data_IF_561041572251
#
_entry.id   IF_561041572251
#
_cell.length_a   1.000
_cell.length_b   1.000
_cell.length_c   1.000
_cell.angle_alpha   90.00
_cell.angle_beta   90.00
_cell.angle_gamma   90.00
#
_symmetry.space_group_name_H-M   'P 1'
#
loop_
_entity.id
_entity.type
_entity.pdbx_description
1 polymer ?
#
# COMPACT_ATOMS: atom_id res chain seq x y z
N UNK A 1 -22.12 4.80 15.35
CA UNK A 1 -20.83 4.68 15.03
C UNK A 1 -20.31 4.03 13.33
N UNK A 2 -19.22 4.14 12.83
CA UNK A 2 -19.03 3.26 11.53
C UNK A 2 -18.26 4.70 10.31
N UNK A 3 -18.72 6.17 10.46
CA UNK A 3 -18.26 6.94 9.86
C UNK A 3 -17.35 8.08 9.88
N UNK A 4 -15.93 7.01 9.99
CA UNK A 4 -14.23 7.91 10.26
C UNK A 4 -13.37 6.86 9.95
N UNK A 5 -13.73 6.13 9.42
CA UNK A 5 -12.64 5.19 8.25
C UNK A 5 -12.64 5.68 6.92
N UNK A 6 -13.66 5.45 6.46
CA UNK A 6 -13.01 5.27 5.00
C UNK A 6 -12.46 6.50 4.18
N UNK A 7 -11.36 6.60 4.10
CA UNK A 7 -10.40 8.02 3.60
C UNK A 7 -10.00 6.68 2.15
N UNK A 8 -11.14 8.21 1.47
CA UNK A 8 -11.32 8.39 0.14
C UNK A 8 -11.85 6.97 -0.87
N UNK A 9 -12.81 7.19 -1.01
CA UNK A 9 -13.70 6.28 -2.16
C UNK A 9 -13.54 4.55 -2.25
N UNK A 10 -13.54 4.46 -1.13
CA UNK A 10 -13.61 2.62 -1.56
C UNK A 10 -15.22 2.13 -0.68
N UNK A 11 -15.29 1.02 -1.37
CA UNK A 11 -16.90 0.77 -1.26
C UNK A 11 -16.71 -0.88 -0.98
N UNK A 12 -17.66 -1.30 -0.18
CA UNK A 12 -17.84 -2.85 -0.09
C UNK A 12 -19.07 -3.55 -0.97
N UNK A 13 -18.72 -4.15 -1.69
CA UNK A 13 -19.60 -4.74 -2.91
C UNK A 13 -19.69 -6.01 -3.12
N UNK A 14 -20.62 -6.83 -3.16
CA UNK A 14 -20.30 -8.30 -3.43
C UNK A 14 -19.56 -9.19 -2.49
N UNK A 15 -19.46 -8.95 -0.80
CA UNK A 15 -18.87 -9.31 0.01
C UNK A 15 -17.50 -9.00 -0.48
N UNK A 16 -17.02 -8.02 -1.09
CA UNK A 16 -15.39 -7.79 -1.44
C UNK A 16 -15.12 -6.25 -1.22
N UNK A 17 -13.72 -5.64 -1.09
CA UNK A 17 -13.53 -4.34 -0.71
C UNK A 17 -12.98 -4.08 -2.10
N UNK A 18 -13.69 -2.97 -2.77
CA UNK A 18 -13.75 -2.24 -3.63
C UNK A 18 -12.81 -0.96 -4.03
N UNK A 19 -11.78 -1.03 -4.70
CA UNK A 19 -10.87 0.26 -4.66
C UNK A 19 -11.57 1.17 -5.90
N UNK A 20 -12.60 2.35 -5.28
CA UNK A 20 -12.80 2.95 -6.96
C UNK A 20 -12.36 4.52 -7.04
N UNK A 21 -12.59 5.22 -7.80
CA UNK A 21 -11.89 6.45 -8.07
C UNK A 21 -11.20 7.22 -7.25
N UNK A 22 -9.95 6.19 -7.52
CA UNK A 22 -8.57 6.92 -7.47
C UNK A 22 -7.97 7.89 -8.11
N UNK A 23 -8.40 8.62 -8.61
CA UNK A 23 -8.04 9.79 -9.86
C UNK A 23 -7.73 10.94 -9.14
N UNK A 24 -8.05 11.38 -7.37
CA UNK A 24 -7.13 12.27 -7.13
C UNK A 24 -6.12 11.71 -6.61
N UNK A 25 -5.54 10.46 -6.52
CA UNK A 25 -3.88 9.70 -5.91
C UNK A 25 -2.88 10.48 -6.49
N UNK A 26 -1.85 10.41 -5.80
CA UNK A 26 -0.80 10.91 -6.05
C UNK A 26 -0.03 12.15 -6.27
N UNK A 27 -1.09 12.88 -5.61
CA UNK A 27 -1.06 14.32 -5.00
C UNK A 27 -0.01 14.82 -4.60
N UNK A 28 0.69 16.60 -5.04
CA UNK A 28 1.95 16.92 -5.30
C UNK A 28 2.34 16.98 -3.25
N UNK A 29 0.84 17.00 -2.59
CA UNK A 29 1.01 17.09 -1.22
C UNK A 29 1.06 15.74 -0.46
N UNK A 30 2.03 15.51 0.24
CA UNK A 30 1.87 14.39 1.07
C UNK A 30 0.73 14.23 1.71
N UNK A 31 0.02 13.02 2.19
CA UNK A 31 -1.29 12.87 2.44
C UNK A 31 -0.81 11.69 3.96
N UNK A 32 -0.55 12.18 4.76
CA UNK A 32 0.14 11.53 6.40
C UNK A 32 -1.08 10.54 6.54
N UNK A 33 -2.24 10.83 5.99
CA UNK A 33 -3.49 9.52 6.45
C UNK A 33 -2.94 7.96 6.58
N UNK A 34 -2.46 7.65 5.43
CA UNK A 34 -2.00 5.96 5.56
C UNK A 34 -1.55 5.51 6.46
N UNK A 35 -0.04 6.63 6.69
CA UNK A 35 1.03 5.90 7.74
C UNK A 35 0.40 5.74 8.94
N UNK A 36 -0.65 7.14 9.13
CA UNK A 36 -1.06 6.72 10.35
C UNK A 36 -2.12 5.69 10.69
N UNK A 37 -2.83 4.90 9.51
CA UNK A 37 -3.93 4.00 9.34
C UNK A 37 -3.05 2.44 9.49
N UNK A 38 -2.06 2.62 8.92
CA UNK A 38 -0.93 0.81 9.00
C UNK A 38 -1.31 0.41 9.73
N UNK A 39 -0.30 1.65 10.63
CA UNK A 39 0.62 1.07 11.84
C UNK A 39 -0.95 0.51 13.10
N UNK A 40 -2.25 0.99 12.55
CA UNK A 40 -3.18 0.46 13.44
C UNK A 40 -3.45 -0.78 12.95
N UNK A 41 -3.19 -1.61 11.73
CA UNK A 41 -3.31 -3.16 11.71
C UNK A 41 -1.97 -3.55 12.10
N UNK A 42 -2.59 -5.09 12.24
CA UNK A 42 -1.12 -6.42 12.90
C UNK A 42 -1.36 -7.26 11.84
N UNK A 43 -2.46 -7.05 11.23
CA UNK A 43 -2.99 -9.09 10.51
C UNK A 43 -2.82 -8.34 8.98
N UNK A 44 -2.10 -9.42 8.01
CA UNK A 44 -1.84 -9.04 6.41
C UNK A 44 -2.26 -10.30 5.56
N UNK A 45 -2.67 -10.31 4.38
CA UNK A 45 -2.23 -11.36 3.68
C UNK A 45 -0.83 -11.75 3.06
N UNK A 46 -0.49 -12.69 3.41
CA UNK A 46 0.54 -13.31 2.45
C UNK A 46 1.16 -13.07 1.04
N UNK A 47 -0.20 -13.42 0.78
CA UNK A 47 0.24 -13.09 -0.63
C UNK A 47 0.29 -12.28 -1.65
N UNK A 48 -0.74 -11.33 -0.83
CA UNK A 48 -0.25 -9.44 -1.07
C UNK A 48 1.22 -9.21 -0.58
N UNK A 49 1.64 -9.60 0.84
CA UNK A 49 3.30 -8.74 0.88
C UNK A 49 4.23 -9.57 0.01
N UNK A 50 4.13 -10.72 -0.56
CA UNK A 50 5.09 -11.65 -1.07
C UNK A 50 4.93 -10.80 -2.68
N UNK A 51 3.66 -10.41 -2.98
CA UNK A 51 3.18 -9.98 -4.53
C UNK A 51 4.30 -8.67 -4.39
N UNK A 52 3.57 -7.41 -3.57
CA UNK A 52 4.63 -6.51 -3.29
C UNK A 52 6.05 -6.63 -3.35
N UNK A 53 6.60 -7.05 -2.29
CA UNK A 53 7.89 -7.74 -2.21
C UNK A 53 8.70 -8.09 -3.12
N UNK A 54 7.98 -9.00 -4.29
CA UNK A 54 8.82 -9.51 -5.45
C UNK A 54 8.42 -8.08 -6.46
N UNK A 55 8.11 -6.94 -6.31
CA UNK A 55 8.50 -5.91 -7.52
C UNK A 55 10.13 -5.51 -7.74
N UNK A 56 10.24 -5.83 -8.76
CA UNK A 56 11.49 -4.90 -9.56
C UNK A 56 11.24 -4.17 -9.70
N UNK A 57 11.86 -3.12 -9.03
CA UNK A 57 12.06 -1.31 -9.20
C UNK A 57 11.85 -1.05 -10.66
N UNK A 58 12.98 -1.04 -11.45
CA UNK A 58 13.17 -0.54 -12.66
C UNK A 58 12.28 -1.41 -13.94
N UNK A 59 11.99 -2.63 -13.87
CA UNK A 59 11.38 -3.14 -14.74
C UNK A 59 9.54 -2.57 -14.37
N UNK A 60 9.48 -2.36 -12.98
CA UNK A 60 7.79 -1.77 -12.64
C UNK A 60 7.98 -0.48 -12.97
N UNK A 61 8.52 0.60 -13.04
CA UNK A 61 8.35 1.69 -13.51
C UNK A 61 8.29 1.93 -15.17
N UNK A 62 9.34 1.12 -15.87
CA UNK A 62 8.87 1.00 -17.14
C UNK A 62 7.32 0.14 -17.65
N UNK A 63 6.94 -0.92 -17.03
CA UNK A 63 5.82 -1.17 -16.87
C UNK A 63 4.59 -0.11 -16.86
N UNK A 64 4.89 0.49 -15.84
CA UNK A 64 3.50 1.27 -15.22
C UNK A 64 3.47 2.56 -16.44
N UNK A 65 4.65 3.25 -16.90
CA UNK A 65 5.29 4.35 -17.71
C UNK A 65 5.85 4.33 -18.12
N UNK A 66 5.21 4.43 -19.84
CA UNK A 66 6.27 4.18 -20.84
C UNK A 66 7.15 5.52 -21.06
N UNK A 67 8.13 5.82 -20.99
CA UNK A 67 8.99 7.32 -21.19
C UNK A 67 8.83 8.30 -19.93
N UNK A 68 8.56 7.95 -18.88
CA UNK A 68 8.20 8.48 -18.09
C UNK A 68 9.15 10.00 -17.76
N UNK A 69 8.23 10.88 -17.79
CA UNK A 69 8.58 12.29 -17.43
C UNK A 69 9.33 12.82 -15.85
N UNK A 70 10.22 13.76 -15.58
CA UNK A 70 10.62 14.02 -14.24
C UNK A 70 9.92 13.69 -13.54
N UNK A 71 8.42 14.45 -13.67
CA UNK A 71 7.85 14.35 -12.23
C UNK A 71 6.88 12.63 -11.99
N UNK A 72 6.53 12.16 -13.19
CA UNK A 72 6.44 10.62 -12.94
C UNK A 72 7.15 9.76 -12.15
N UNK A 73 8.58 10.05 -12.28
CA UNK A 73 10.07 9.75 -11.60
C UNK A 73 9.96 9.98 -10.47
N UNK A 74 9.65 11.45 -9.82
CA UNK A 74 9.35 11.79 -8.67
C UNK A 74 8.57 11.03 -8.07
N UNK A 75 7.21 10.73 -8.38
CA UNK A 75 5.80 10.23 -7.68
C UNK A 75 6.36 8.60 -7.78
N UNK A 76 7.18 8.17 -8.79
CA UNK A 76 7.56 6.24 -8.17
C UNK A 76 7.74 6.44 -7.20
N UNK A 77 9.13 7.44 -7.07
CA UNK A 77 10.47 7.25 -5.82
C UNK A 77 8.92 7.57 -4.61
N UNK A 78 8.39 8.42 -5.07
CA UNK A 78 7.31 8.61 -3.43
C UNK A 78 6.69 7.09 -3.63
N UNK A 79 5.92 6.80 -3.94
CA UNK A 79 5.76 4.74 -4.17
C UNK A 79 6.60 4.17 -3.77
N UNK A 80 7.51 4.18 -4.16
CA UNK A 80 8.63 3.27 -3.77
C UNK A 80 9.47 3.50 -2.33
N UNK A 81 9.23 4.31 -1.97
CA UNK A 81 9.03 5.14 -0.22
C UNK A 81 8.28 4.11 0.56
N UNK A 82 7.21 4.43 -0.23
CA UNK A 82 6.06 4.16 1.03
C UNK A 82 6.03 2.50 0.69
N UNK A 83 6.18 1.75 -0.67
CA UNK A 83 6.00 0.04 -0.50
C UNK A 83 7.11 -0.15 0.58
N UNK A 84 8.35 0.16 0.55
CA UNK A 84 9.63 -0.14 1.60
C UNK A 84 8.71 0.73 2.99
N UNK A 85 8.42 1.71 3.45
CA UNK A 85 7.97 1.77 4.67
C UNK A 85 6.77 0.49 5.20
N UNK A 86 6.19 0.24 4.19
CA UNK A 86 4.95 -0.63 4.21
C UNK A 86 5.62 -2.42 4.60
N UNK A 87 6.73 -2.66 3.86
CA UNK A 87 7.18 -3.54 4.56
C UNK A 87 8.22 -3.88 5.36
N UNK A 88 9.02 -2.74 6.30
CA UNK A 88 9.49 -2.07 7.10
C UNK A 88 8.47 -3.04 8.47
N UNK A 89 7.61 -1.85 8.05
CA UNK A 89 6.23 -2.18 8.99
C UNK A 89 5.67 -3.88 9.37
N UNK A 90 5.53 -4.60 8.41
CA UNK A 90 4.91 -6.12 8.62
C UNK A 90 6.15 -7.03 8.79
N UNK A 91 7.26 -6.67 8.72
CA UNK A 91 8.52 -7.18 9.41
C UNK A 91 8.43 -6.79 10.57
N UNK A 92 8.48 -5.68 11.06
CA UNK A 92 8.46 -5.17 12.84
C UNK A 92 7.17 -6.08 13.06
N UNK A 93 6.22 -6.43 12.47
CA UNK A 93 5.11 -7.06 13.28
C UNK A 93 5.37 -8.70 13.13
N UNK A 94 5.82 -9.24 12.29
CA UNK A 94 6.55 -10.63 12.02
C UNK A 94 7.31 -11.00 13.34
N UNK A 95 8.27 -10.09 13.77
CA UNK A 95 9.32 -9.90 14.79
C UNK A 95 8.74 -9.73 16.24
N UNK A 96 7.74 -9.45 16.74
CA UNK A 96 6.84 -8.64 17.48
C UNK A 96 6.35 -10.14 17.78
N UNK A 97 4.82 -11.05 17.15
CA UNK A 97 4.14 -11.53 17.06
C UNK A 97 4.20 -12.61 16.86
N UNK A 98 5.07 -12.88 15.59
CA UNK A 98 5.33 -14.32 14.89
C UNK A 98 4.44 -14.40 13.56
N UNK A 99 5.36 -14.97 12.68
CA UNK A 99 4.90 -14.86 11.44
C UNK A 99 3.12 -15.29 11.04
N UNK A 100 2.81 -16.52 12.16
CA UNK A 100 1.87 -16.88 11.68
C UNK A 100 -0.04 -15.93 12.28
N UNK A 101 0.68 -14.91 13.49
CA UNK A 101 -0.59 -14.41 13.44
C UNK A 101 -0.41 -12.83 12.82
N UNK A 102 0.81 -12.94 12.32
CA UNK A 102 0.92 -11.39 11.15
C UNK A 102 0.18 -11.92 9.76
N UNK A 103 0.97 -12.90 9.18
CA UNK A 103 -0.04 -13.36 8.16
C UNK A 103 -0.99 -14.33 8.35
N UNK A 104 -2.20 -13.71 8.95
CA UNK A 104 -3.75 -14.19 8.87
C UNK A 104 -4.33 -14.48 7.55
N UNK A 105 -4.39 -13.98 6.45
CA UNK A 105 -4.89 -13.80 5.42
C UNK A 105 -3.98 -14.81 3.92
N UNK A 106 -5.01 -15.80 3.19
CA UNK A 106 -4.39 -16.18 2.33
C UNK A 106 -4.34 -15.02 1.22
#
# INVERSE_FOLDING_TARGET
>A
GLKSLYGVNCQFAHGRFMSIDNGASFSQTPNPKPEKNLHKIQRFSKLTYDAIAAFARDQLLDYLIQEPTTYEKQKFETFWNQRQAYLDYVESCIEKNGESETFFFE
#
